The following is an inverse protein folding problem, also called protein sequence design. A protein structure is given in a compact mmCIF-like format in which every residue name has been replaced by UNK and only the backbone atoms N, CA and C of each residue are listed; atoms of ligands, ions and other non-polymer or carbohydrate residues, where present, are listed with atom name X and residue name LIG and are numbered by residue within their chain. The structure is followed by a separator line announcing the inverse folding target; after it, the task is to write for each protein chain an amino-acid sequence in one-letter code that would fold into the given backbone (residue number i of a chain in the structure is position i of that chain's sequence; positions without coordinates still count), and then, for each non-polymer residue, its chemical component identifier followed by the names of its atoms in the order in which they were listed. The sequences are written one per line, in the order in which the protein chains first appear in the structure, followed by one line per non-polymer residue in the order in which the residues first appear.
data_IF_963106160319
#
_entry.id   IF_963106160319
#
_cell.length_a   1.000
_cell.length_b   1.000
_cell.length_c   1.000
_cell.angle_alpha   90.00
_cell.angle_beta   90.00
_cell.angle_gamma   90.00
#
_symmetry.space_group_name_H-M   'P 1'
#
loop_
_entity.id
_entity.type
_entity.pdbx_description
1 polymer ?
#
# COMPACT_ATOMS: atom_id res chain seq x y z
N UNK A 1 1.51 -33.27 10.35
CA UNK A 1 2.79 -32.23 10.08
C UNK A 1 2.31 -31.28 9.24
N UNK A 2 2.49 -29.95 9.37
CA UNK A 2 2.55 -28.89 8.56
C UNK A 2 3.39 -28.22 7.65
N UNK A 3 4.59 -28.88 8.12
CA UNK A 3 5.89 -28.75 7.06
C UNK A 3 5.88 -28.90 5.83
N UNK A 4 6.13 -27.87 4.86
CA UNK A 4 6.66 -28.52 3.47
C UNK A 4 8.20 -28.19 3.08
N UNK A 5 8.58 -29.09 2.55
CA UNK A 5 9.72 -28.62 1.44
C UNK A 5 9.67 -27.93 0.30
N UNK A 6 10.06 -26.61 0.34
CA UNK A 6 9.59 -26.04 -0.98
C UNK A 6 11.33 -25.74 -1.72
N UNK A 7 10.60 -25.99 -3.03
CA UNK A 7 11.61 -25.55 -3.47
C UNK A 7 11.43 -24.28 -4.56
N UNK A 8 12.49 -23.01 -3.73
CA UNK A 8 12.28 -21.47 -4.24
C UNK A 8 13.34 -20.98 -5.01
N UNK A 9 12.71 -20.46 -6.56
CA UNK A 9 13.77 -20.11 -7.37
C UNK A 9 13.48 -18.22 -7.28
N UNK A 10 14.79 -18.43 -7.26
CA UNK A 10 15.11 -16.74 -7.30
C UNK A 10 15.67 -15.95 -8.20
N UNK A 11 15.57 -16.47 -9.33
CA UNK A 11 15.88 -16.32 -11.14
C UNK A 11 17.15 -16.15 -11.17
N UNK A 12 18.26 -16.49 -10.09
CA UNK A 12 19.36 -17.16 -10.54
C UNK A 12 19.66 -18.05 -10.04
N UNK A 13 19.10 -18.88 -8.73
CA UNK A 13 19.53 -20.07 -8.15
C UNK A 13 18.03 -20.57 -7.84
N UNK A 14 17.59 -22.19 -7.11
CA UNK A 14 17.06 -22.61 -7.05
C UNK A 14 17.56 -23.19 -5.36
N UNK A 15 16.68 -22.96 -4.05
CA UNK A 15 16.92 -23.12 -2.97
C UNK A 15 15.95 -24.09 -2.09
N UNK A 16 16.40 -24.57 -1.57
CA UNK A 16 15.78 -25.38 -0.49
C UNK A 16 15.11 -24.76 0.69
N UNK A 17 13.71 -24.66 0.75
CA UNK A 17 13.38 -23.91 2.40
C UNK A 17 12.26 -25.02 2.72
N UNK A 18 12.45 -24.66 3.93
CA UNK A 18 11.37 -25.51 5.30
C UNK A 18 10.25 -24.53 5.59
N UNK A 19 8.89 -24.48 5.05
CA UNK A 19 8.01 -23.44 5.32
C UNK A 19 6.72 -24.47 5.75
N UNK A 20 6.38 -24.03 6.84
CA UNK A 20 5.24 -24.18 7.96
C UNK A 20 3.65 -23.61 7.92
N UNK A 21 4.00 -22.50 6.66
CA UNK A 21 2.79 -21.53 6.66
C UNK A 21 1.56 -22.32 5.83
N UNK A 22 0.64 -22.28 5.72
CA UNK A 22 -1.19 -22.81 5.91
C UNK A 22 -0.76 -22.68 4.32
N UNK A 23 -0.99 -21.08 4.12
CA UNK A 23 -1.02 -20.90 2.46
C UNK A 23 0.06 -21.04 1.33
N UNK A 24 1.33 -21.92 1.49
CA UNK A 24 2.06 -22.36 1.08
C UNK A 24 1.23 -23.34 -0.25
N UNK A 25 2.23 -22.70 -1.66
CA UNK A 25 1.07 -23.68 -2.79
C UNK A 25 2.20 -23.96 -4.12
N UNK A 26 2.12 -24.34 -4.89
CA UNK A 26 2.90 -24.49 -5.99
C UNK A 26 2.79 -23.55 -6.97
N UNK A 27 3.58 -22.78 -7.48
CA UNK A 27 3.30 -22.01 -8.49
C UNK A 27 3.35 -20.37 -7.94
N UNK A 28 3.15 -20.51 -6.77
CA UNK A 28 2.74 -18.93 -5.79
C UNK A 28 4.05 -18.02 -5.98
N UNK A 29 3.98 -16.92 -5.97
CA UNK A 29 5.12 -15.86 -5.59
C UNK A 29 5.12 -15.37 -4.02
N UNK A 30 6.35 -15.56 -3.65
CA UNK A 30 6.50 -15.02 -2.39
C UNK A 30 7.95 -14.67 -2.13
N UNK A 31 7.55 -13.89 -0.97
CA UNK A 31 9.31 -12.78 -0.55
C UNK A 31 10.38 -14.46 0.11
N UNK A 32 11.01 -14.04 -0.61
CA UNK A 32 12.31 -14.73 0.08
C UNK A 32 13.47 -14.25 0.43
N UNK A 33 13.52 -14.79 1.71
CA UNK A 33 14.84 -14.20 2.28
C UNK A 33 15.77 -15.27 2.36
N UNK A 34 17.49 -15.18 2.05
CA UNK A 34 18.26 -16.21 1.66
C UNK A 34 19.43 -16.14 3.31
N UNK A 35 20.42 -17.06 3.77
CA UNK A 35 21.41 -16.79 4.16
C UNK A 35 21.76 -15.10 4.61
N UNK A 36 22.07 -14.75 5.70
CA UNK A 36 22.74 -13.72 5.79
C UNK A 36 22.17 -12.57 6.02
N UNK A 37 20.29 -12.68 5.39
CA UNK A 37 19.62 -11.42 5.07
C UNK A 37 19.33 -10.69 6.64
N UNK A 38 18.97 -9.32 6.88
CA UNK A 38 18.46 -9.01 8.13
C UNK A 38 16.72 -8.86 8.05
N UNK A 39 16.16 -9.93 8.96
CA UNK A 39 14.54 -9.45 9.00
C UNK A 39 14.10 -8.81 9.67
N UNK A 40 13.75 -7.95 9.59
CA UNK A 40 13.23 -6.61 10.76
C UNK A 40 11.88 -6.72 11.65
N UNK A 41 11.31 -7.66 11.32
CA UNK A 41 10.14 -8.07 12.33
C UNK A 41 10.60 -8.79 13.33
N UNK A 42 11.91 -9.39 13.43
CA UNK A 42 12.07 -10.49 14.29
C UNK A 42 13.71 -10.12 14.60
N UNK A 43 14.67 -9.00 13.85
CA UNK A 43 15.37 -8.12 14.27
C UNK A 43 16.75 -9.08 14.68
N UNK A 44 16.51 -10.20 13.19
CA UNK A 44 17.63 -11.23 13.60
C UNK A 44 18.49 -11.38 11.93
N UNK A 45 19.87 -12.03 12.21
CA UNK A 45 20.20 -12.33 10.41
C UNK A 45 19.83 -13.70 10.28
N UNK A 46 19.25 -13.89 9.37
CA UNK A 46 18.74 -15.11 9.10
C UNK A 46 20.13 -16.18 8.95
N UNK A 47 19.90 -17.31 9.27
CA UNK A 47 21.01 -18.31 9.07
C UNK A 47 20.90 -19.38 8.57
N UNK A 48 21.12 -20.22 7.65
CA UNK A 48 20.79 -21.71 7.27
C UNK A 48 20.68 -22.39 8.38
N UNK A 49 20.02 -23.05 8.34
CA UNK A 49 19.44 -24.27 9.33
C UNK A 49 19.43 -25.38 9.06
N UNK A 50 19.17 -26.35 10.13
CA UNK A 50 17.88 -27.81 9.67
C UNK A 50 16.95 -27.56 10.72
N UNK A 51 16.22 -27.83 10.06
CA UNK A 51 14.28 -27.83 10.37
C UNK A 51 13.70 -29.78 10.49
N UNK A 52 14.00 -30.27 11.34
CA UNK A 52 13.29 -31.62 11.46
C UNK A 52 14.28 -32.29 10.74
N UNK A 53 15.61 -32.45 10.87
CA UNK A 53 16.32 -33.33 9.86
C UNK A 53 17.10 -32.84 8.16
N UNK A 54 15.83 -31.99 7.73
CA UNK A 54 16.28 -31.08 6.47
C UNK A 54 16.95 -29.95 6.89
N UNK A 55 17.30 -29.46 5.38
CA UNK A 55 18.36 -28.21 6.01
C UNK A 55 17.03 -27.38 4.75
N UNK A 56 17.35 -25.85 5.48
CA UNK A 56 16.42 -24.91 4.93
C UNK A 56 17.55 -23.60 4.54
N UNK A 57 17.52 -23.02 3.37
CA UNK A 57 18.77 -22.41 2.77
C UNK A 57 18.09 -20.81 3.18
N UNK A 58 17.21 -20.67 3.55
CA UNK A 58 16.49 -19.57 3.55
C UNK A 58 14.93 -19.61 4.49
N UNK A 59 14.10 -18.50 4.23
CA UNK A 59 12.99 -18.21 4.21
C UNK A 59 11.82 -17.62 4.10
N UNK A 60 10.64 -18.33 3.75
CA UNK A 60 9.52 -17.24 2.83
C UNK A 60 9.07 -16.47 4.17
N UNK A 61 8.61 -15.31 3.80
CA UNK A 61 8.03 -14.17 4.67
C UNK A 61 6.78 -13.98 4.74
N UNK A 62 6.59 -13.84 6.11
CA UNK A 62 5.19 -13.10 6.42
C UNK A 62 5.25 -11.43 6.29
N UNK A 63 4.15 -10.93 6.21
CA UNK A 63 3.93 -9.42 6.57
C UNK A 63 4.04 -8.74 8.19
N UNK A 64 4.38 -9.47 8.67
CA UNK A 64 4.74 -9.30 10.18
C UNK A 64 6.62 -9.26 9.85
N UNK A 65 7.23 -10.32 9.65
CA UNK A 65 8.50 -10.37 9.42
C UNK A 65 9.29 -8.81 8.78
N UNK A 66 8.68 -8.29 7.76
CA UNK A 66 8.63 -7.54 6.85
C UNK A 66 8.37 -5.99 7.61
N UNK A 67 7.97 -6.29 9.06
CA UNK A 67 7.05 -4.90 9.67
C UNK A 67 6.32 -4.06 8.89
N UNK A 68 5.19 -4.92 8.08
CA UNK A 68 4.12 -4.72 6.87
C UNK A 68 2.62 -4.49 7.48
N UNK A 69 2.48 -5.43 8.41
CA UNK A 69 1.50 -5.73 9.46
C UNK A 69 2.05 -6.14 10.59
N UNK A 70 0.96 -6.55 11.19
CA UNK A 70 1.08 -7.35 12.64
C UNK A 70 0.62 -9.59 11.85
N UNK A 71 0.29 -9.77 11.15
CA UNK A 71 -0.33 -10.85 9.95
C UNK A 71 0.69 -11.33 9.68
N UNK A 72 0.61 -12.87 10.65
CA UNK A 72 2.00 -13.90 10.56
C UNK A 72 1.24 -15.32 10.30
N UNK A 73 0.11 -15.37 9.83
CA UNK A 73 -0.94 -16.66 9.69
C UNK A 73 -0.67 -17.18 8.51
N UNK A 74 0.33 -16.59 7.56
CA UNK A 74 0.20 -16.96 5.95
C UNK A 74 2.13 -16.44 5.57
N UNK A 75 2.68 -16.91 4.73
CA UNK A 75 3.65 -16.22 3.83
C UNK A 75 2.84 -15.35 2.82
N UNK A 76 3.83 -13.99 2.40
CA UNK A 76 3.14 -13.07 1.64
C UNK A 76 3.24 -14.01 0.15
N UNK A 77 1.80 -13.64 -0.48
CA UNK A 77 1.75 -14.05 -1.35
C UNK A 77 1.46 -12.93 -2.84
N UNK A 78 3.02 -13.00 -3.44
CA UNK A 78 2.69 -11.14 -4.40
C UNK A 78 1.92 -11.43 -5.49
N UNK A 79 1.26 -10.40 -5.90
CA UNK A 79 0.16 -10.21 -6.98
C UNK A 79 1.00 -9.62 -7.74
N UNK A 80 0.37 -9.91 -9.47
CA UNK A 80 0.69 -9.03 -10.71
C UNK A 80 1.73 -10.18 -11.08
N UNK A 81 2.29 -11.22 -10.70
CA UNK A 81 3.49 -12.26 -11.03
C UNK A 81 4.82 -11.70 -11.98
N UNK A 82 5.44 -11.01 -10.53
CA UNK A 82 6.85 -10.28 -11.04
C UNK A 82 8.03 -11.27 -11.58
N UNK A 83 8.89 -11.06 -11.99
CA UNK A 83 10.17 -11.98 -12.40
C UNK A 83 10.31 -12.68 -11.41
N UNK A 84 10.96 -13.85 -11.03
CA UNK A 84 11.71 -14.35 -10.13
C UNK A 84 12.97 -13.29 -9.49
N UNK A 85 13.61 -13.30 -8.63
CA UNK A 85 14.60 -11.97 -8.06
C UNK A 85 14.32 -10.68 -8.48
N UNK A 86 13.02 -10.20 -8.68
CA UNK A 86 12.63 -8.76 -7.97
C UNK A 86 12.93 -8.75 -6.59
N UNK A 87 13.27 -7.97 -6.27
CA UNK A 87 13.27 -6.91 -5.08
C UNK A 87 12.20 -6.89 -4.51
N UNK A 88 11.60 -7.00 -3.13
CA UNK A 88 10.62 -7.12 -2.12
C UNK A 88 9.96 -5.86 -2.45
N UNK A 89 10.78 -4.43 -2.95
CA UNK A 89 10.23 -3.44 -2.63
C UNK A 89 9.62 -3.27 -3.74
N UNK A 90 9.76 -3.43 -4.92
CA UNK A 90 9.50 -3.51 -6.21
C UNK A 90 8.30 -4.29 -6.22
N UNK A 91 8.38 -5.83 -5.68
CA UNK A 91 7.71 -6.78 -6.19
C UNK A 91 6.25 -6.34 -5.31
N UNK A 92 6.85 -5.55 -4.31
CA UNK A 92 5.26 -4.92 -3.17
C UNK A 92 4.67 -4.17 -3.61
N UNK A 93 5.27 -3.08 -4.21
CA UNK A 93 5.04 -1.58 -4.78
C UNK A 93 4.93 -0.84 -3.52
N UNK A 94 6.33 -0.86 -2.57
CA UNK A 94 6.31 0.06 -1.62
C UNK A 94 7.60 1.11 -1.64
N UNK A 95 7.52 1.60 -2.79
CA UNK A 95 8.45 2.61 -3.55
C UNK A 95 7.88 3.75 -3.43
N UNK A 96 6.87 4.32 -2.49
CA UNK A 96 5.89 5.45 -2.18
C UNK A 96 6.72 6.10 -1.29
N UNK A 97 7.68 7.13 -1.25
CA UNK A 97 8.37 8.08 0.04
C UNK A 97 7.19 8.60 0.60
N UNK A 98 7.16 8.26 2.13
CA UNK A 98 5.84 9.06 2.82
C UNK A 98 6.72 10.91 3.83
N UNK A 99 5.79 11.80 3.40
CA UNK A 99 6.71 12.86 4.46
C UNK A 99 5.50 13.15 5.63
N UNK A 100 5.90 12.78 6.87
CA UNK A 100 5.47 13.46 7.93
C UNK A 100 5.45 15.31 8.13
N UNK A 101 4.91 15.79 7.49
CA UNK A 101 4.98 17.31 7.89
C UNK A 101 3.72 18.50 9.02
N UNK A 102 4.88 18.57 9.76
CA UNK A 102 4.27 19.42 10.56
C UNK A 102 3.83 21.23 10.20
N UNK A 103 2.56 21.43 10.57
CA UNK A 103 2.41 22.56 9.62
C UNK A 103 1.98 23.40 10.69
N UNK A 104 2.15 24.74 11.12
CA UNK A 104 1.75 25.70 11.86
C UNK A 104 0.67 25.90 11.96
N UNK A 105 0.07 26.37 12.81
CA UNK A 105 -1.49 27.09 12.68
C UNK A 105 -2.35 27.77 12.03
N UNK A 106 -0.85 28.70 11.55
CA UNK A 106 -1.11 29.67 10.49
C UNK A 106 -0.99 29.44 9.16
N UNK A 107 -0.68 28.51 9.01
CA UNK A 107 0.21 27.88 7.59
C UNK A 107 -1.86 27.00 7.03
N UNK A 108 -3.00 26.96 7.28
CA UNK A 108 -3.97 26.03 7.24
C UNK A 108 -3.92 26.03 5.50
N UNK A 109 -3.12 26.92 4.77
CA UNK A 109 -2.87 26.85 3.04
C UNK A 109 -1.82 25.43 2.65
N UNK A 110 -1.11 25.16 3.62
CA UNK A 110 -0.68 23.88 3.52
C UNK A 110 -1.10 22.91 3.52
N UNK A 111 -2.40 22.61 4.36
CA UNK A 111 -2.58 21.49 4.83
C UNK A 111 -3.28 20.55 3.48
N UNK A 112 -2.58 20.91 2.43
CA UNK A 112 -2.80 19.73 1.37
C UNK A 112 -1.55 19.54 0.83
N UNK A 113 -1.70 18.34 -0.14
CA UNK A 113 -0.45 18.22 -1.35
C UNK A 113 -0.29 19.50 -1.87
N UNK A 114 -1.41 20.06 -2.53
CA UNK A 114 -1.25 21.17 -3.22
C UNK A 114 -0.48 22.26 -2.85
N UNK A 115 -1.10 23.06 -1.70
CA UNK A 115 -0.39 24.00 -0.91
C UNK A 115 0.97 23.75 -0.65
N UNK A 116 1.63 22.51 -0.12
CA UNK A 116 2.93 22.27 0.08
C UNK A 116 3.75 22.05 -1.15
N UNK A 117 3.00 22.27 -2.08
CA UNK A 117 4.01 21.82 -3.82
C UNK A 117 3.60 23.13 -4.17
N UNK A 118 2.99 24.16 -3.85
CA UNK A 118 2.85 25.96 -4.13
C UNK A 118 4.38 26.24 -3.24
N UNK A 119 3.95 25.95 -1.91
CA UNK A 119 5.08 26.61 -0.87
C UNK A 119 6.73 26.10 -1.57
N UNK A 120 6.93 24.58 -2.17
CA UNK A 120 7.99 24.46 -2.51
C UNK A 120 8.51 25.32 -3.59
N UNK A 121 7.38 25.32 -4.48
CA UNK A 121 7.44 25.99 -5.76
C UNK A 121 8.13 27.61 -5.33
N UNK A 122 8.02 28.40 -4.71
CA UNK A 122 7.72 29.69 -3.69
C UNK A 122 8.91 29.59 -3.49
N UNK A 123 9.73 28.42 -2.88
CA UNK A 123 11.24 28.34 -2.40
C UNK A 123 12.09 27.86 -3.20
N UNK A 124 11.73 27.67 -4.59
CA UNK A 124 12.78 27.53 -5.63
C UNK A 124 12.86 25.74 -6.01
N UNK A 125 12.50 25.20 -5.30
CA UNK A 125 12.76 23.83 -5.33
C UNK A 125 11.87 23.05 -6.36
N UNK A 126 11.32 23.54 -7.09
CA UNK A 126 10.80 23.44 -8.26
C UNK A 126 9.84 23.96 -8.62
N UNK A 127 8.68 23.66 -10.10
CA UNK A 127 7.66 24.34 -10.81
C UNK A 127 6.30 23.72 -10.33
N UNK A 128 5.25 24.62 -9.49
CA UNK A 128 3.80 24.17 -9.26
C UNK A 128 3.20 24.16 -11.00
N UNK A 129 3.28 22.45 -11.06
CA UNK A 129 2.48 22.25 -12.43
C UNK A 129 1.21 22.40 -12.22
N UNK A 130 0.23 23.12 -13.38
CA UNK A 130 -1.29 23.00 -13.48
C UNK A 130 -1.96 22.20 -13.22
N UNK A 131 -2.89 22.54 -12.76
CA UNK A 131 -3.91 21.20 -11.89
C UNK A 131 -4.53 20.46 -13.28
N UNK A 132 -4.33 19.60 -13.49
CA UNK A 132 -5.08 18.62 -14.52
C UNK A 132 -6.36 18.18 -14.61
N UNK A 133 -7.37 19.34 -14.71
CA UNK A 133 -8.67 18.49 -14.40
C UNK A 133 -9.45 17.98 -15.60
N UNK A 134 -9.54 16.28 -15.22
CA UNK A 134 -10.28 15.90 -16.43
C UNK A 134 -11.82 16.26 -15.64
N UNK A 135 -12.68 16.48 -17.67
CA UNK A 135 -13.42 17.13 -17.73
C UNK A 135 -14.35 15.75 -17.51
N UNK A 136 -15.21 14.73 -16.16
CA UNK A 136 -15.45 13.67 -16.36
C UNK A 136 -17.29 13.94 -16.63
N UNK A 137 -17.16 13.52 -18.72
CA UNK A 137 -18.77 13.09 -18.90
C UNK A 137 -19.46 13.10 -18.58
N UNK A 138 -20.79 13.53 -17.15
CA UNK A 138 -21.68 13.36 -16.84
C UNK A 138 -22.53 13.27 -17.63
N UNK A 139 -23.52 12.02 -17.37
CA UNK A 139 -25.05 12.28 -17.78
C UNK A 139 -26.17 13.08 -17.21
N UNK A 140 -26.47 14.26 -17.89
CA UNK A 140 -27.51 14.97 -17.31
C UNK A 140 -28.39 14.15 -16.70
N UNK A 141 -29.03 14.61 -15.50
CA UNK A 141 -30.10 13.76 -15.08
C UNK A 141 -30.71 14.93 -13.52
N UNK A 142 -31.70 14.81 -13.50
CA UNK A 142 -32.30 15.73 -12.60
C UNK A 142 -31.93 15.43 -11.37
N UNK A 143 -31.61 16.14 -10.42
CA UNK A 143 -31.15 15.51 -8.78
C UNK A 143 -32.56 15.30 -8.15
N UNK A 144 -32.67 13.84 -7.26
CA UNK A 144 -33.30 13.90 -6.52
C UNK A 144 -33.41 14.83 -5.14
N UNK A 145 -32.53 15.30 -5.25
CA UNK A 145 -31.94 15.83 -3.84
C UNK A 145 -31.65 17.61 -4.24
N UNK A 146 -33.09 18.29 -3.35
CA UNK A 146 -33.13 19.90 -3.10
C UNK A 146 -31.89 20.50 -2.60
N UNK A 147 -31.94 21.93 -2.37
CA UNK A 147 -31.38 22.42 -1.29
C UNK A 147 -31.91 23.75 -1.33
N UNK A 148 -32.25 23.96 0.08
CA UNK A 148 -32.37 25.31 0.54
C UNK A 148 -31.84 25.79 1.02
N UNK A 149 -31.22 27.22 0.72
CA UNK A 149 -30.31 27.65 2.14
C UNK A 149 -31.04 28.71 3.09
N UNK A 150 -31.31 29.05 3.98
CA UNK A 150 -32.37 29.39 5.08
C UNK A 150 -31.37 30.13 6.17
N UNK A 151 -30.38 30.98 5.72
CA UNK A 151 -29.57 31.91 6.05
C UNK A 151 -30.27 33.57 5.69
N UNK A 152 -29.26 34.59 6.60
CA UNK A 152 -29.00 35.75 6.63
C UNK A 152 -27.98 35.97 5.14
N UNK A 153 -27.83 35.25 4.81
CA UNK A 153 -26.74 34.85 3.52
C UNK A 153 -25.23 35.16 4.44
N UNK A 154 -24.97 35.55 5.35
CA UNK A 154 -23.67 36.07 5.95
C UNK A 154 -22.30 34.39 5.94
N UNK A 155 -23.34 33.76 6.36
CA UNK A 155 -22.73 32.29 6.68
C UNK A 155 -22.28 31.30 5.63
N UNK A 156 -23.30 30.86 4.98
CA UNK A 156 -23.21 30.36 3.74
C UNK A 156 -24.35 31.09 2.12
N UNK A 157 -23.19 31.66 1.28
CA UNK A 157 -23.79 31.95 0.35
C UNK A 157 -24.15 31.16 -0.83
N UNK A 158 -22.96 29.79 -0.53
CA UNK A 158 -22.85 28.90 -2.12
C UNK A 158 -23.22 27.58 -1.50
N UNK A 159 -24.07 26.96 -2.02
CA UNK A 159 -23.91 25.03 -1.57
C UNK A 159 -23.74 24.11 -3.27
N UNK A 160 -22.93 23.60 -3.69
CA UNK A 160 -23.05 22.90 -4.30
C UNK A 160 -22.67 21.02 -4.04
N UNK A 161 -23.85 20.34 -4.63
CA UNK A 161 -23.85 18.94 -4.26
C UNK A 161 -23.89 18.50 -5.72
N UNK A 162 -23.06 17.25 -5.83
CA UNK A 162 -23.22 16.32 -6.77
C UNK A 162 -24.26 14.58 -6.49
N UNK A 163 -24.83 14.33 -7.07
CA UNK A 163 -25.31 13.05 -6.36
C UNK A 163 -24.84 11.91 -7.15
N UNK A 164 -25.01 11.10 -7.09
CA UNK A 164 -24.28 9.50 -7.85
C UNK A 164 -25.34 8.59 -7.42
N UNK A 165 -25.70 7.89 -8.72
CA UNK A 165 -27.12 6.63 -8.88
C UNK A 165 -25.69 5.59 -9.18
N UNK A 166 -26.34 3.94 -9.01
CA UNK A 166 -25.63 3.01 -8.99
C UNK A 166 -24.45 2.74 -8.45
N UNK A 167 -24.02 3.70 -7.59
CA UNK A 167 -23.10 3.02 -7.03
C UNK A 167 -22.65 1.96 -6.00
N UNK A 168 -22.04 1.05 -6.54
CA UNK A 168 -21.78 -0.25 -5.45
C UNK A 168 -20.61 0.05 -4.37
N UNK A 169 -21.01 -0.22 -3.40
CA UNK A 169 -19.87 -0.29 -1.88
C UNK A 169 -19.09 -1.80 -1.89
N UNK A 170 -17.92 -1.38 -2.28
CA UNK A 170 -16.92 -2.42 -2.40
C UNK A 170 -15.65 -2.53 -1.66
N UNK A 171 -14.94 -3.37 -1.28
CA UNK A 171 -13.57 -3.15 -0.46
C UNK A 171 -12.73 -2.63 -1.81
N UNK A 172 -12.17 -1.41 -0.72
CA UNK A 172 -11.51 0.02 -1.89
C UNK A 172 -10.20 -1.08 -2.89
N UNK A 173 -10.03 -0.42 -3.67
CA UNK A 173 -8.89 -0.97 -4.82
C UNK A 173 -7.79 -1.36 -4.46
N UNK A 174 -7.19 -2.04 -4.26
CA UNK A 174 -5.45 -2.35 -3.90
C UNK A 174 -4.83 -1.23 -3.83
N UNK A 175 -4.60 -0.15 -4.83
CA UNK A 175 -3.85 0.88 -5.02
C UNK A 175 -4.33 1.81 -3.92
N UNK A 176 -5.55 1.95 -3.55
CA UNK A 176 -5.95 2.76 -2.48
C UNK A 176 -5.86 2.10 -1.15
N UNK A 177 -6.18 1.36 -1.09
CA UNK A 177 -6.02 0.54 0.32
C UNK A 177 -4.32 0.46 0.89
N UNK A 178 -3.51 0.19 -0.49
CA UNK A 178 -1.82 0.71 -0.01
C UNK A 178 -1.81 2.06 0.62
N UNK A 179 -2.46 2.74 -0.13
CA UNK A 179 -2.19 4.26 0.13
C UNK A 179 -2.61 5.05 1.65
N UNK A 180 -3.63 4.37 1.79
CA UNK A 180 -4.53 4.41 3.29
C UNK A 180 -3.76 3.96 4.31
N UNK A 181 -3.12 2.66 4.14
CA UNK A 181 -2.66 1.72 4.69
C UNK A 181 -1.19 2.68 5.00
N UNK A 182 -0.19 3.11 4.20
CA UNK A 182 0.89 3.64 4.56
C UNK A 182 0.91 4.60 4.98
N UNK A 183 -0.03 5.60 5.23
CA UNK A 183 -0.36 7.03 5.77
C UNK A 183 -0.98 6.63 7.17
N UNK A 184 -0.71 5.19 7.34
CA UNK A 184 -1.69 5.33 8.70
C UNK A 184 -3.48 4.83 8.97
N UNK A 185 -4.10 5.18 7.87
CA UNK A 185 -5.47 5.22 7.84
C UNK A 185 -5.99 3.33 7.27
N UNK A 186 -6.68 3.12 7.93
CA UNK A 186 -7.48 2.03 7.63
C UNK A 186 -8.88 2.04 6.75
N UNK A 187 -8.05 1.07 5.29
CA UNK A 187 -9.34 1.18 4.37
C UNK A 187 -10.45 0.28 4.67
N UNK A 188 -11.91 0.91 4.75
CA UNK A 188 -13.21 0.63 4.95
C UNK A 188 -13.84 -0.10 3.86
N UNK A 189 -14.21 1.11 2.95
CA UNK A 189 -14.51 0.97 1.37
C UNK A 189 -14.26 1.88 0.38
N UNK A 190 -14.72 1.40 -0.62
CA UNK A 190 -14.58 2.68 -1.75
C UNK A 190 -16.07 2.75 -2.07
#
# INVERSE_FOLDING_TARGET
DRLNICSVDNGEKTFQVICGAPNVKKGMKGIFAADGMYIPGTDIILKKGKIRGEVSEGMLLSERELKLSDNHEGIIEVRGNPPNGTDAVTALDLNDPIFEIGVTPNRGDCLSVRGIARDLSAKGAGTLKPLNIKQTTCEEFDSPVTWSIQSDGNSCSFVISRYYKDIQNSISPDWLQKKLLSIGLRPINA
#
